data_IF_149039636913
#
_entry.id   IF_149039636913
#
_cell.length_a   1.000
_cell.length_b   1.000
_cell.length_c   1.000
_cell.angle_alpha   90.00
_cell.angle_beta   90.00
_cell.angle_gamma   90.00
#
_symmetry.space_group_name_H-M   'P 1'
#
loop_
_entity.id
_entity.type
_entity.pdbx_description
1 polymer ?
#
# COMPACT_ATOMS: atom_id res chain seq x y z
N UNK A 1 -14.23 34.94 36.46
CA UNK A 1 -14.51 34.10 35.64
C UNK A 1 -14.09 34.02 34.26
N UNK A 2 -12.50 34.48 33.54
CA UNK A 2 -11.45 34.64 32.50
C UNK A 2 -10.56 32.85 32.68
N UNK A 3 -10.70 32.49 34.04
CA UNK A 3 -10.33 31.23 34.71
C UNK A 3 -11.50 29.60 33.80
N UNK A 4 -12.58 30.16 33.96
CA UNK A 4 -13.67 28.94 34.08
C UNK A 4 -13.62 29.12 32.56
N UNK A 5 -13.67 30.07 31.44
CA UNK A 5 -13.71 29.73 30.23
C UNK A 5 -12.61 28.89 29.85
N UNK A 6 -11.34 29.31 30.37
CA UNK A 6 -10.33 28.67 29.40
C UNK A 6 -10.40 26.84 29.91
N UNK A 7 -10.90 26.90 30.94
CA UNK A 7 -11.50 25.04 31.17
C UNK A 7 -12.27 24.28 30.67
N UNK A 8 -13.77 25.31 29.98
CA UNK A 8 -14.62 24.67 29.29
C UNK A 8 -14.05 24.31 27.58
N UNK A 9 -13.00 25.31 27.11
CA UNK A 9 -12.50 24.90 25.27
C UNK A 9 -11.78 23.38 25.58
N UNK A 10 -11.29 22.86 26.68
CA UNK A 10 -10.38 22.16 26.49
C UNK A 10 -11.17 20.68 26.69
N UNK A 11 -12.55 20.73 26.62
CA UNK A 11 -13.33 19.19 27.10
C UNK A 11 -13.83 19.28 25.98
N UNK A 12 -13.79 19.92 24.81
CA UNK A 12 -14.43 20.19 23.07
C UNK A 12 -13.26 19.91 21.98
N UNK A 13 -12.48 19.06 22.33
CA UNK A 13 -11.45 18.46 21.35
C UNK A 13 -12.13 17.64 20.51
N UNK A 14 -12.06 17.77 19.80
CA UNK A 14 -13.37 16.83 18.48
C UNK A 14 -12.80 15.74 18.69
N UNK A 15 -13.70 14.42 19.03
CA UNK A 15 -12.75 12.86 18.53
C UNK A 15 -12.48 12.87 16.96
N UNK A 16 -11.19 12.64 17.25
CA UNK A 16 -11.10 12.49 15.86
C UNK A 16 -11.12 10.95 15.41
N UNK A 17 -12.29 10.92 14.79
CA UNK A 17 -12.16 9.59 14.05
C UNK A 17 -11.39 9.09 13.05
N UNK A 18 -10.57 7.93 13.34
CA UNK A 18 -9.32 7.58 12.42
C UNK A 18 -10.23 6.98 11.54
N UNK A 19 -10.20 7.40 9.86
CA UNK A 19 -10.47 7.17 8.62
C UNK A 19 -10.64 5.62 8.47
N UNK A 20 -11.11 5.23 7.58
CA UNK A 20 -11.02 3.97 7.21
C UNK A 20 -9.40 3.16 6.98
N UNK A 21 -9.11 1.79 7.28
CA UNK A 21 -8.17 1.61 7.66
C UNK A 21 -7.71 1.33 5.79
N UNK A 22 -6.46 1.46 5.26
CA UNK A 22 -5.78 1.41 4.05
C UNK A 22 -4.69 1.05 3.73
N UNK A 23 -4.05 0.61 2.65
CA UNK A 23 -2.55 0.29 2.43
C UNK A 23 -2.58 0.34 1.03
N UNK A 24 -1.33 1.48 0.89
CA UNK A 24 -0.86 2.05 -0.66
C UNK A 24 0.16 0.53 -1.25
N UNK A 25 -0.69 0.06 -2.18
CA UNK A 25 0.33 -1.03 -2.89
C UNK A 25 0.77 -0.50 -4.43
N UNK A 26 2.08 -0.22 -4.25
CA UNK A 26 3.03 -0.09 -5.68
C UNK A 26 3.16 -1.04 -6.20
N UNK A 27 2.83 -1.11 -7.87
CA UNK A 27 2.59 -2.34 -8.60
C UNK A 27 2.61 -1.67 -10.06
N UNK A 28 3.04 -2.85 -10.89
CA UNK A 28 2.84 -2.81 -12.42
C UNK A 28 1.71 -2.80 -13.04
N UNK A 29 1.49 -1.52 -14.39
CA UNK A 29 1.00 -1.97 -14.92
C UNK A 29 -0.02 -3.25 -15.99
N UNK A 30 1.01 -4.09 -16.20
CA UNK A 30 0.87 -6.01 -16.37
C UNK A 30 0.27 -6.23 -15.45
N UNK A 31 0.26 -6.68 -14.16
CA UNK A 31 -0.58 -7.13 -12.95
C UNK A 31 -1.60 -6.28 -13.01
N UNK A 32 -2.34 -5.24 -13.11
CA UNK A 32 -3.31 -4.34 -12.87
C UNK A 32 -4.19 -4.71 -13.91
N UNK A 33 -3.87 -4.71 -15.71
CA UNK A 33 -4.28 -5.18 -16.76
C UNK A 33 -4.92 -6.63 -16.72
N UNK A 34 -4.35 -6.99 -16.00
CA UNK A 34 -4.33 -8.88 -16.23
C UNK A 34 -5.89 -9.16 -15.47
N UNK A 35 -6.21 -7.94 -14.65
CA UNK A 35 -7.38 -8.57 -13.64
C UNK A 35 -7.32 -8.83 -12.58
N UNK A 36 -6.26 -9.48 -12.24
CA UNK A 36 -5.52 -9.54 -11.20
C UNK A 36 -6.26 -8.95 -9.24
N UNK A 37 -6.29 -7.75 -9.38
CA UNK A 37 -6.56 -6.79 -8.44
C UNK A 37 -8.27 -6.11 -8.18
N UNK A 38 -8.96 -6.57 -9.13
CA UNK A 38 -10.17 -6.21 -9.59
C UNK A 38 -11.05 -7.70 -8.88
N UNK A 39 -10.48 -9.23 -8.84
CA UNK A 39 -10.69 -10.13 -8.62
C UNK A 39 -10.56 -10.34 -7.14
N UNK A 40 -9.09 -10.28 -6.40
CA UNK A 40 -8.49 -10.35 -5.11
C UNK A 40 -8.94 -8.97 -4.12
N UNK A 41 -8.49 -7.76 -4.27
CA UNK A 41 -9.11 -6.87 -3.38
C UNK A 41 -10.35 -6.76 -3.14
N UNK A 42 -11.74 -6.85 -3.70
CA UNK A 42 -12.65 -7.01 -2.89
C UNK A 42 -12.52 -7.89 -1.65
N UNK A 43 -12.28 -8.91 -2.01
CA UNK A 43 -12.34 -9.99 -1.48
C UNK A 43 -11.46 -9.86 0.07
N UNK A 44 -9.78 -9.32 -0.41
CA UNK A 44 -9.24 -9.00 0.47
C UNK A 44 -9.85 -8.07 1.79
N UNK A 45 -10.65 -7.18 1.12
CA UNK A 45 -11.25 -5.94 1.81
C UNK A 45 -12.45 -6.07 2.72
N UNK A 46 -13.06 -7.19 1.86
CA UNK A 46 -14.43 -8.02 2.73
C UNK A 46 -13.61 -8.54 3.99
N UNK A 47 -12.27 -9.36 3.52
CA UNK A 47 -12.21 -10.37 5.24
C UNK A 47 -12.02 -9.61 6.38
N UNK A 48 -10.95 -8.33 5.44
CA UNK A 48 -9.79 -8.10 6.48
C UNK A 48 -10.31 -6.20 6.65
N UNK A 49 -11.52 -6.01 6.24
CA UNK A 49 -11.77 -4.24 6.14
C UNK A 49 -11.06 -3.28 5.68
N UNK A 50 -9.41 -3.85 5.44
CA UNK A 50 -8.75 -2.83 4.87
C UNK A 50 -8.91 -2.55 3.25
N UNK A 51 -8.94 -0.97 2.70
CA UNK A 51 -9.08 -0.64 1.73
C UNK A 51 -7.43 -1.29 0.79
N UNK A 52 -7.59 -0.81 -0.49
CA UNK A 52 -6.43 -0.92 -0.97
C UNK A 52 -5.77 -0.36 -2.25
N UNK A 53 -5.20 0.75 -1.97
CA UNK A 53 -5.05 1.64 -2.84
C UNK A 53 -3.46 1.21 -3.91
N UNK A 54 -4.02 0.73 -5.28
CA UNK A 54 -3.03 0.35 -6.02
C UNK A 54 -2.44 1.32 -6.91
N UNK A 55 -1.27 2.18 -7.36
CA UNK A 55 -0.24 2.90 -7.99
C UNK A 55 0.05 1.63 -9.13
N UNK A 56 -0.85 1.72 -10.37
CA UNK A 56 -0.19 1.11 -10.95
C UNK A 56 1.25 1.75 -12.07
N UNK A 57 2.04 1.47 -12.25
CA UNK A 57 3.11 1.72 -12.94
C UNK A 57 4.29 1.03 -14.06
N UNK A 58 5.33 1.72 -14.09
CA UNK A 58 6.44 0.99 -14.94
C UNK A 58 6.92 0.04 -13.47
N UNK A 59 8.03 -1.12 -13.57
CA UNK A 59 8.93 -1.57 -12.72
C UNK A 59 9.57 -0.89 -12.00
N UNK A 60 10.14 -0.29 -12.62
CA UNK A 60 11.43 0.70 -12.11
C UNK A 60 10.44 1.94 -11.30
N UNK A 61 9.68 2.45 -11.54
CA UNK A 61 9.00 3.41 -11.05
C UNK A 61 7.97 2.93 -9.88
N UNK A 62 7.62 1.92 -9.73
CA UNK A 62 6.95 1.13 -8.72
C UNK A 62 8.22 0.86 -7.75
N UNK A 63 9.43 0.43 -7.94
CA UNK A 63 10.20 0.24 -6.41
C UNK A 63 10.79 1.67 -6.77
N UNK A 64 10.83 2.86 -6.81
CA UNK A 64 11.16 4.02 -6.50
C UNK A 64 10.43 4.42 -5.82
N UNK A 65 8.98 4.58 -6.04
CA UNK A 65 7.78 4.67 -4.99
C UNK A 65 7.70 4.22 -3.44
N UNK A 66 8.41 2.41 -3.94
CA UNK A 66 8.55 1.95 -2.38
C UNK A 66 9.91 2.15 -1.58
N UNK A 67 10.56 2.87 -2.36
CA UNK A 67 12.03 3.17 -1.62
C UNK A 67 12.27 4.60 -1.07
N UNK A 68 11.27 5.45 -1.86
CA UNK A 68 10.57 6.55 -1.20
C UNK A 68 9.66 6.56 0.03
N UNK A 69 9.30 5.83 0.41
CA UNK A 69 8.36 5.20 1.33
C UNK A 69 6.76 5.70 0.99
N UNK A 70 6.66 6.16 -0.20
CA UNK A 70 5.53 6.09 -1.04
C UNK A 70 4.16 5.21 -1.00
N UNK A 71 4.75 4.12 -0.54
CA UNK A 71 3.76 2.17 -0.47
C UNK A 71 4.52 2.19 0.58
N UNK A 72 2.92 1.23 0.95
CA UNK A 72 3.33 0.14 2.55
C UNK A 72 3.78 -1.23 1.46
N UNK A 73 3.76 -1.90 0.39
CA UNK A 73 3.70 -2.59 -0.30
C UNK A 73 4.21 -2.83 -1.80
N UNK A 74 4.82 -3.91 -2.14
CA UNK A 74 5.84 -3.50 -3.31
C UNK A 74 5.07 -4.90 -4.17
N UNK A 75 4.24 -4.30 -5.36
CA UNK A 75 4.14 -6.56 -6.05
C UNK A 75 4.72 -5.98 -7.31
N UNK A 76 5.72 -6.38 -7.44
CA UNK A 76 6.34 -6.40 -9.30
C UNK A 76 6.89 -7.70 -9.76
N UNK A 77 7.25 -8.02 -10.72
CA UNK A 77 7.41 -9.10 -11.20
C UNK A 77 9.24 -9.82 -12.04
N UNK A 78 9.95 -8.93 -11.32
CA UNK A 78 11.29 -8.79 -11.36
C UNK A 78 12.28 -9.16 -10.66
N UNK A 79 12.22 -10.69 -10.31
CA UNK A 79 13.41 -10.85 -9.44
C UNK A 79 14.62 -10.15 -9.02
N UNK A 80 15.56 -10.02 -9.88
CA UNK A 80 16.84 -9.44 -9.54
C UNK A 80 16.60 -8.27 -8.91
N UNK A 81 15.76 -7.45 -9.12
CA UNK A 81 15.61 -5.91 -8.77
C UNK A 81 14.57 -6.00 -7.43
N UNK A 82 13.88 -6.96 -6.90
CA UNK A 82 13.37 -7.39 -5.43
C UNK A 82 14.11 -8.08 -4.88
N UNK A 83 14.64 -8.57 -5.43
CA UNK A 83 16.24 -9.43 -4.55
C UNK A 83 17.16 -7.55 -3.48
N UNK A 84 17.39 -7.01 -5.06
CA UNK A 84 18.35 -6.01 -4.50
C UNK A 84 17.41 -4.75 -3.39
N UNK A 85 15.95 -4.31 -3.98
CA UNK A 85 15.34 -3.97 -3.06
C UNK A 85 15.33 -4.57 -1.29
N UNK A 86 15.30 -5.72 -1.21
CA UNK A 86 15.04 -6.38 -0.11
C UNK A 86 16.48 -6.11 0.58
N UNK A 87 17.56 -6.64 0.11
CA UNK A 87 19.11 -6.41 0.26
C UNK A 87 19.65 -5.19 0.91
N UNK A 88 19.09 -3.72 -0.28
CA UNK A 88 19.46 -2.39 0.44
C UNK A 88 18.42 -1.93 1.56
N UNK A 89 17.84 -3.15 2.05
CA UNK A 89 17.12 -2.41 3.18
C UNK A 89 15.90 -1.97 3.33
N UNK A 90 15.46 -1.37 2.00
CA UNK A 90 14.13 -1.14 1.50
C UNK A 90 12.66 -1.91 1.98
N UNK A 91 12.89 -2.90 1.90
CA UNK A 91 12.02 -4.10 2.58
C UNK A 91 12.46 -5.37 3.31
N UNK A 92 11.37 -5.52 4.17
CA UNK A 92 11.82 -6.22 5.51
C UNK A 92 11.72 -7.96 4.98
N UNK A 93 11.23 -8.55 3.73
CA UNK A 93 10.83 -9.89 3.10
C UNK A 93 10.39 -9.78 1.86
N UNK A 94 10.55 -10.98 1.29
CA UNK A 94 9.85 -10.98 -0.21
C UNK A 94 9.15 -11.96 -0.26
N UNK A 95 7.76 -12.21 -0.72
CA UNK A 95 7.10 -13.25 -1.05
C UNK A 95 6.93 -13.70 -2.58
N UNK A 96 6.97 -14.86 -3.17
CA UNK A 96 6.45 -15.26 -3.94
C UNK A 96 4.78 -15.53 -4.37
N UNK A 97 3.90 -14.52 -5.20
CA UNK A 97 2.44 -14.87 -4.88
C UNK A 97 2.08 -14.99 -6.14
N UNK A 98 2.58 -14.95 -7.22
CA UNK A 98 1.96 -14.92 -8.91
C UNK A 98 3.24 -14.79 -9.77
N UNK A 99 3.00 -16.00 -10.74
CA UNK A 99 3.99 -15.75 -11.94
C UNK A 99 2.95 -15.79 -13.26
N UNK A 100 3.58 -15.40 -14.64
CA UNK A 100 3.01 -15.30 -15.60
C UNK A 100 4.04 -16.11 -16.76
N UNK A 101 3.08 -16.87 -17.86
CA UNK A 101 3.97 -17.99 -18.48
C UNK A 101 3.43 -16.81 -19.98
N UNK A 102 4.58 -17.12 -20.95
CA UNK A 102 4.83 -16.87 -21.99
C UNK A 102 4.64 -18.12 -22.74
N UNK A 103 3.42 -18.17 -23.72
CA UNK A 103 3.33 -18.97 -24.96
C UNK A 103 4.02 -18.66 -26.17
N UNK A 104 4.51 -19.04 -26.89
CA UNK A 104 5.76 -18.90 -27.78
C UNK A 104 5.37 -19.80 -28.96
#
# INVERSE_FOLDING_TARGET
MRVLIAALCLCLAPMAWAGDPFITLASTTSTHNSGLYDYLLPQFTADTGITVHVISVGTGQAIKIAQNGDADALLVHHRPSEDAFVADGYGIERRDVMYNDFIL
#
